data_IF_312995780488
#
_entry.id   IF_312995780488
#
_cell.length_a   1.000
_cell.length_b   1.000
_cell.length_c   1.000
_cell.angle_alpha   90.00
_cell.angle_beta   90.00
_cell.angle_gamma   90.00
#
_symmetry.space_group_name_H-M   'P 1'
#
loop_
_entity.id
_entity.type
_entity.pdbx_description
1 polymer ?
#
# COMPACT_ATOMS: atom_id res chain seq x y z
N UNK A 1 11.97 -0.41 -1.69
CA UNK A 1 11.06 0.72 -2.19
C UNK A 1 11.93 1.83 -2.67
N UNK A 2 11.20 1.84 -4.26
CA UNK A 2 12.20 3.22 -5.44
C UNK A 2 12.38 4.35 -4.72
N UNK A 3 13.13 5.07 -5.42
CA UNK A 3 13.38 6.83 -5.18
C UNK A 3 12.43 7.56 -5.90
N UNK A 4 11.73 7.21 -6.57
CA UNK A 4 10.31 7.64 -7.11
C UNK A 4 9.11 7.81 -6.25
N UNK A 5 9.18 6.50 -5.70
CA UNK A 5 7.92 6.00 -4.45
C UNK A 5 8.40 7.07 -3.47
N UNK A 6 9.89 7.30 -2.51
CA UNK A 6 9.73 7.71 -2.10
C UNK A 6 9.81 9.56 -1.67
N UNK A 7 10.19 9.96 -3.40
CA UNK A 7 9.93 10.75 -3.39
C UNK A 7 8.89 11.60 -3.45
N UNK A 8 7.63 10.76 -3.93
CA UNK A 8 6.21 11.30 -4.09
C UNK A 8 5.44 11.29 -2.82
N UNK A 9 5.99 10.72 -1.71
CA UNK A 9 5.59 10.55 -0.68
C UNK A 9 6.25 11.70 0.56
N UNK A 10 7.10 11.93 0.62
CA UNK A 10 7.88 12.73 0.92
C UNK A 10 7.43 14.19 0.58
N UNK A 11 7.28 14.42 -0.49
CA UNK A 11 7.12 15.68 -1.09
C UNK A 11 5.69 15.63 -0.84
N UNK A 12 4.45 14.77 -0.50
CA UNK A 12 3.35 15.14 0.50
C UNK A 12 3.12 15.27 1.30
N UNK A 13 4.42 14.98 2.09
CA UNK A 13 4.54 15.35 4.03
C UNK A 13 5.04 16.90 3.69
N UNK A 14 5.43 17.19 2.71
CA UNK A 14 6.17 18.65 2.96
C UNK A 14 5.46 20.02 2.56
N UNK A 15 4.14 19.05 1.30
CA UNK A 15 3.65 19.81 1.13
C UNK A 15 2.19 19.82 1.79
N UNK A 16 2.15 19.26 2.32
CA UNK A 16 1.23 19.29 3.53
C UNK A 16 1.49 19.83 5.28
N UNK A 17 2.52 20.80 5.04
CA UNK A 17 3.13 20.76 6.12
C UNK A 17 3.55 20.18 7.37
N UNK A 18 4.06 19.08 7.04
CA UNK A 18 4.27 17.93 7.54
C UNK A 18 3.31 17.11 8.87
N UNK A 19 2.10 17.75 8.32
CA UNK A 19 0.93 17.09 9.03
C UNK A 19 -0.28 16.69 8.15
N UNK A 20 -0.07 15.12 7.95
CA UNK A 20 -0.68 14.72 7.00
C UNK A 20 -2.26 14.20 7.27
N UNK A 21 -2.32 14.61 8.30
CA UNK A 21 -4.39 14.99 8.28
C UNK A 21 -4.85 16.03 7.64
N UNK A 22 -4.04 16.74 6.99
CA UNK A 22 -4.55 17.87 5.28
C UNK A 22 -4.88 16.71 4.32
N UNK A 23 -4.36 15.44 4.26
CA UNK A 23 -4.67 15.18 2.88
C UNK A 23 -5.90 14.81 2.74
N UNK A 24 -6.81 14.06 1.61
CA UNK A 24 -7.81 13.70 1.10
C UNK A 24 -8.01 11.87 2.35
N UNK A 25 -8.48 11.30 2.39
CA UNK A 25 -8.68 10.24 3.40
C UNK A 25 -8.06 8.86 2.66
N UNK A 26 -7.92 9.02 1.17
CA UNK A 26 -7.40 7.71 0.73
C UNK A 26 -6.25 8.04 0.19
N UNK A 27 -5.55 9.26 0.09
CA UNK A 27 -4.16 10.33 -0.08
C UNK A 27 -3.44 9.69 1.27
N UNK A 28 -4.41 9.63 2.63
CA UNK A 28 -3.82 10.07 3.85
C UNK A 28 -3.29 8.08 4.12
N UNK A 29 -4.20 7.41 3.52
CA UNK A 29 -4.58 6.06 4.00
C UNK A 29 -2.99 5.38 3.23
N UNK A 30 -2.64 5.86 2.02
CA UNK A 30 -2.21 5.32 0.65
C UNK A 30 -0.46 6.32 1.69
N UNK A 31 -0.59 7.28 2.20
CA UNK A 31 0.98 7.80 2.99
C UNK A 31 1.27 6.75 4.28
N UNK A 32 -0.07 6.42 4.93
CA UNK A 32 0.05 5.18 6.09
C UNK A 32 0.97 4.32 5.51
N UNK A 33 0.13 3.80 4.23
CA UNK A 33 0.62 2.41 4.15
C UNK A 33 2.22 2.29 3.55
N UNK A 34 2.81 3.94 3.00
CA UNK A 34 4.00 3.89 2.67
C UNK A 34 4.88 3.91 3.81
N UNK A 35 4.28 4.65 4.92
CA UNK A 35 5.38 4.40 6.34
C UNK A 35 5.40 3.09 6.50
N UNK A 36 4.45 1.86 6.62
CA UNK A 36 4.48 1.34 6.99
C UNK A 36 5.69 0.07 6.30
N UNK A 37 6.13 0.54 5.01
CA UNK A 37 6.91 -0.44 4.18
C UNK A 37 8.19 0.59 4.51
N UNK A 38 8.61 1.43 4.72
CA UNK A 38 9.49 2.00 5.26
C UNK A 38 9.97 1.57 6.57
N UNK A 39 8.97 1.43 7.53
CA UNK A 39 9.44 0.90 8.56
C UNK A 39 9.63 -0.73 8.88
N UNK A 40 9.11 -1.28 7.88
CA UNK A 40 9.22 -2.97 8.19
C UNK A 40 10.13 -3.65 6.68
N UNK A 41 10.36 -2.59 5.99
CA UNK A 41 11.30 -3.20 4.84
C UNK A 41 11.08 -4.57 3.78
N UNK A 42 9.61 -4.63 3.71
CA UNK A 42 9.34 -5.79 2.84
C UNK A 42 10.34 -6.13 1.72
N UNK A 43 9.53 -7.35 0.74
CA UNK A 43 10.41 -7.01 -0.65
C UNK A 43 9.42 -6.75 -1.58
N UNK A 44 8.16 -6.37 -1.24
CA UNK A 44 7.05 -5.94 -2.10
C UNK A 44 6.45 -4.96 -1.96
N UNK A 45 5.77 -4.45 -2.25
CA UNK A 45 5.18 -2.86 -1.58
C UNK A 45 3.89 -3.34 -0.96
N UNK A 46 4.04 -3.22 0.36
CA UNK A 46 2.93 -4.67 1.30
C UNK A 46 1.68 -3.66 1.60
N UNK A 47 0.54 -3.91 1.55
CA UNK A 47 -0.48 -3.31 1.88
C UNK A 47 -1.07 -4.56 3.25
N UNK A 48 -0.92 -4.10 4.68
CA UNK A 48 -0.95 -4.62 5.72
C UNK A 48 -2.58 -4.74 5.74
N UNK A 49 -3.12 -3.37 5.96
CA UNK A 49 -4.25 -3.17 6.06
C UNK A 49 -4.79 -2.23 4.64
N UNK A 50 -5.76 -2.57 4.06
CA UNK A 50 -6.44 -1.83 2.89
C UNK A 50 -7.57 -0.64 3.89
N UNK A 51 -7.46 0.29 3.46
CA UNK A 51 -8.94 1.06 4.01
C UNK A 51 -10.15 0.34 3.69
N UNK A 52 -10.83 0.58 4.53
CA UNK A 52 -11.80 -0.16 4.36
C UNK A 52 -13.53 0.73 4.60
N UNK A 53 -12.72 1.88 5.35
CA UNK A 53 -13.87 2.98 5.04
C UNK A 53 -13.62 3.91 4.16
N UNK A 54 -13.02 3.83 2.86
CA UNK A 54 -12.23 4.73 1.79
C UNK A 54 -12.54 4.87 0.67
N UNK A 55 -12.35 6.10 0.28
CA UNK A 55 -12.60 6.48 -0.74
C UNK A 55 -11.15 5.28 -1.79
N UNK A 56 -12.15 4.34 -2.45
CA UNK A 56 -10.57 3.40 -2.92
C UNK A 56 -10.35 3.79 -3.62
N UNK A 57 -11.16 5.12 -4.83
CA UNK A 57 -10.62 5.57 -5.88
C UNK A 57 -9.51 6.40 -5.68
N UNK A 58 -9.25 7.42 -4.68
CA UNK A 58 -8.42 8.36 -4.40
C UNK A 58 -7.04 7.34 -3.64
N UNK A 59 -6.84 6.31 -2.76
CA UNK A 59 -6.24 5.21 -2.75
C UNK A 59 -5.52 5.18 -3.57
N UNK A 60 -5.77 4.22 -4.94
CA UNK A 60 -5.47 3.82 -6.13
C UNK A 60 -4.81 5.11 -6.77
N UNK A 61 -5.46 5.79 -6.99
CA UNK A 61 -4.97 7.24 -7.91
C UNK A 61 -3.86 7.53 -6.96
N UNK A 62 -3.40 7.75 -5.92
CA UNK A 62 -2.23 8.15 -5.03
C UNK A 62 -1.12 7.51 -5.32
N UNK A 63 -1.35 5.96 -5.63
CA UNK A 63 -0.80 4.85 -5.35
C UNK A 63 -0.09 5.03 -6.82
N UNK A 64 -0.74 4.74 -7.68
CA UNK A 64 -0.95 5.06 -8.96
C UNK A 64 0.39 5.80 -9.80
N UNK A 65 -0.13 7.44 -8.86
CA UNK A 65 0.62 8.36 -9.34
C UNK A 65 2.20 8.72 -8.41
N UNK A 66 2.24 8.16 -7.37
CA UNK A 66 3.70 7.74 -6.46
C UNK A 66 4.26 6.99 -7.67
N UNK A 67 3.75 5.92 -8.47
CA UNK A 67 5.28 4.44 -9.04
C UNK A 67 4.55 3.68 -8.82
N UNK A 68 3.57 3.50 -8.26
CA UNK A 68 3.52 1.89 -7.23
C UNK A 68 2.56 1.27 -8.52
N UNK A 69 3.03 -0.11 -8.63
CA UNK A 69 2.85 -0.72 -10.12
C UNK A 69 1.92 -1.73 -9.44
N UNK A 70 2.80 -2.53 -8.42
CA UNK A 70 1.75 -3.73 -7.96
C UNK A 70 1.69 -3.40 -5.72
N UNK A 71 0.95 -4.02 -5.24
CA UNK A 71 0.95 -3.92 -4.32
C UNK A 71 0.92 -5.82 -3.72
N UNK A 72 1.27 -5.75 -2.69
CA UNK A 72 1.09 -7.50 -1.85
C UNK A 72 0.25 -7.61 -0.65
N UNK A 73 -1.19 -7.86 -0.60
CA UNK A 73 -1.85 -7.54 -0.09
C UNK A 73 -1.65 -8.56 1.40
N UNK A 74 -1.38 -8.37 2.29
CA UNK A 74 -1.02 -9.13 3.38
C UNK A 74 -2.17 -9.18 4.64
N UNK A 75 -3.69 -8.49 4.20
CA UNK A 75 -4.41 -8.19 5.01
C UNK A 75 -4.94 -9.58 5.51
N UNK A 76 -5.52 -9.84 6.49
CA UNK A 76 -6.39 -11.19 7.42
C UNK A 76 -7.70 -10.64 8.08
N UNK A 77 -7.88 -9.37 7.87
CA UNK A 77 -9.24 -8.89 8.45
C UNK A 77 -10.66 -9.57 7.48
N UNK A 78 -11.87 -9.69 8.01
CA UNK A 78 -12.70 -10.27 7.39
C UNK A 78 -13.47 -8.91 5.99
N UNK A 79 -12.76 -7.68 6.04
CA UNK A 79 -12.80 -6.83 5.21
C UNK A 79 -12.31 -7.22 4.06
N UNK A 80 -11.32 -8.30 3.90
CA UNK A 80 -10.52 -8.30 2.90
C UNK A 80 -11.01 -9.07 1.39
N UNK A 81 -12.35 -9.58 1.13
CA UNK A 81 -12.62 -9.99 0.41
C UNK A 81 -13.58 -9.17 -0.43
N UNK A 82 -14.32 -7.81 0.28
CA UNK A 82 -15.24 -6.71 -0.16
C UNK A 82 -13.76 -5.45 -0.54
N UNK A 83 -12.83 -5.63 0.13
CA UNK A 83 -11.82 -4.62 -0.48
C UNK A 83 -11.16 -4.99 -1.48
N UNK A 84 -10.74 -6.34 -2.13
CA UNK A 84 -10.30 -6.64 -3.55
C UNK A 84 -11.67 -6.65 -4.22
N UNK A 85 -12.84 -7.00 -4.06
CA UNK A 85 -14.17 -6.25 -4.69
C UNK A 85 -13.68 -4.71 -5.40
N UNK A 86 -13.84 -4.04 -4.13
CA UNK A 86 -13.33 -2.29 -4.24
C UNK A 86 -12.16 -1.97 -5.61
N UNK A 87 -11.17 -3.16 -5.15
CA UNK A 87 -9.68 -2.92 -5.95
C UNK A 87 -10.07 -3.10 -7.71
N UNK A 88 -10.60 -3.92 -7.35
CA UNK A 88 -10.93 -4.53 -9.02
C UNK A 88 -12.04 -3.49 -9.27
N UNK A 89 -13.32 -2.80 -8.94
CA UNK A 89 -13.81 -1.86 -9.21
C UNK A 89 -13.14 -0.49 -9.49
N UNK A 90 -11.63 -0.28 -9.11
CA UNK A 90 -10.67 0.46 -10.14
C UNK A 90 -9.85 -0.11 -11.05
N UNK A 91 -10.67 -0.73 -11.49
CA UNK A 91 -9.24 -1.31 -12.46
C UNK A 91 -8.02 -1.88 -11.99
N UNK A 92 -7.99 -2.65 -11.25
CA UNK A 92 -7.02 -2.88 -10.66
C UNK A 92 -7.05 -4.44 -10.98
N UNK A 93 -6.19 -5.74 -11.46
CA UNK A 93 -6.28 -7.16 -11.30
C UNK A 93 -5.42 -7.73 -10.43
N UNK A 94 -6.15 -8.49 -10.30
CA UNK A 94 -5.54 -9.80 -9.04
C UNK A 94 -4.52 -10.28 -9.92
N UNK A 95 -3.16 -10.59 -9.90
CA UNK A 95 -2.11 -11.59 -10.46
C UNK A 95 -2.42 -12.62 -9.98
N UNK A 96 -2.69 -12.91 -8.80
CA UNK A 96 -2.79 -14.62 -7.87
C UNK A 96 -1.89 -14.56 -6.61
N UNK A 97 -2.03 -15.27 -6.00
CA UNK A 97 -1.25 -15.85 -4.89
C UNK A 97 0.33 -15.28 -4.86
N UNK A 98 1.25 -14.86 -3.82
CA UNK A 98 2.16 -14.62 -3.27
C UNK A 98 3.14 -14.39 -2.34
N UNK A 99 4.38 -14.82 -1.93
CA UNK A 99 4.91 -14.81 -1.16
C UNK A 99 6.01 -14.04 -0.68
N UNK A 100 5.90 -13.07 0.67
CA UNK A 100 6.78 -12.04 0.62
C UNK A 100 7.38 -12.16 1.48
N UNK A 101 9.05 -11.51 1.59
CA UNK A 101 9.54 -12.05 2.65
C UNK A 101 9.56 -10.08 3.32
N UNK A 102 9.69 -10.51 4.73
CA UNK A 102 9.61 -9.61 5.59
C UNK A 102 10.52 -9.62 6.78
N UNK A 103 11.67 -8.95 6.89
CA UNK A 103 12.62 -9.43 8.15
C UNK A 103 12.05 -8.98 9.57
N UNK A 104 12.31 -9.80 10.35
CA UNK A 104 11.81 -9.56 11.36
C UNK A 104 12.52 -8.64 12.51
N UNK A 105 12.72 -8.97 13.75
CA UNK A 105 13.29 -8.19 14.89
C UNK A 105 14.55 -8.98 14.93
N UNK A 106 14.65 -9.52 14.40
CA UNK A 106 16.25 -10.42 14.72
C UNK A 106 16.70 -10.15 13.18
N UNK A 107 16.47 -9.60 12.31
CA UNK A 107 17.55 -9.83 10.91
C UNK A 107 16.90 -10.86 10.17
N UNK A 108 15.97 -12.25 10.67
CA UNK A 108 15.86 -12.93 10.51
C UNK A 108 14.58 -12.74 9.10
N UNK A 109 14.75 -13.35 7.86
CA UNK A 109 13.96 -13.09 6.60
C UNK A 109 12.90 -14.25 7.32
N UNK A 110 11.57 -13.59 7.27
CA UNK A 110 10.13 -14.25 7.90
C UNK A 110 9.06 -14.43 6.52
N UNK A 111 8.88 -15.45 5.85
CA UNK A 111 7.64 -15.57 4.56
C UNK A 111 5.96 -15.05 5.44
N UNK A 112 5.45 -14.36 4.62
CA UNK A 112 4.35 -14.28 4.40
C UNK A 112 3.03 -14.12 3.61
N UNK A 113 2.24 -15.09 3.47
CA UNK A 113 1.72 -15.18 1.98
C UNK A 113 0.73 -13.70 1.98
N UNK A 114 0.86 -13.38 0.50
CA UNK A 114 0.27 -12.15 -0.05
C UNK A 114 -0.65 -12.33 -1.30
N UNK A 115 -1.33 -11.29 -1.22
CA UNK A 115 -2.13 -11.47 -3.13
C UNK A 115 -1.14 -10.47 -3.76
N UNK A 116 -0.87 -10.61 -4.94
CA UNK A 116 -0.31 -9.44 -5.84
C UNK A 116 -1.45 -9.23 -6.73
N UNK A 117 -1.38 -7.94 -6.63
CA UNK A 117 -2.60 -6.92 -7.05
C UNK A 117 -1.38 -6.02 -8.03
N UNK A 118 -2.17 -5.93 -9.03
CA UNK A 118 -1.36 -4.83 -10.33
C UNK A 118 -2.73 -3.97 -10.47
N UNK A 119 -2.03 -2.59 -9.70
CA UNK A 119 -2.82 -1.42 -10.02
C UNK A 119 -2.95 -0.77 -11.43
N UNK A 120 -1.97 -1.24 -12.67
CA UNK A 120 -2.32 0.04 -13.68
C UNK A 120 -3.02 -1.48 -14.61
#
# INVERSE_FOLDING_TARGET
MNEQIKNYFENLRINSENDATKLSRGTLEAYWTYEFNLNHNSSEFECNELPWTTDMSDFVKTMREAGVETIAVTETSTALLENLHKLAAQGCSIEGLCTIIRPDIWGNAKESPAIRIRLN
#
